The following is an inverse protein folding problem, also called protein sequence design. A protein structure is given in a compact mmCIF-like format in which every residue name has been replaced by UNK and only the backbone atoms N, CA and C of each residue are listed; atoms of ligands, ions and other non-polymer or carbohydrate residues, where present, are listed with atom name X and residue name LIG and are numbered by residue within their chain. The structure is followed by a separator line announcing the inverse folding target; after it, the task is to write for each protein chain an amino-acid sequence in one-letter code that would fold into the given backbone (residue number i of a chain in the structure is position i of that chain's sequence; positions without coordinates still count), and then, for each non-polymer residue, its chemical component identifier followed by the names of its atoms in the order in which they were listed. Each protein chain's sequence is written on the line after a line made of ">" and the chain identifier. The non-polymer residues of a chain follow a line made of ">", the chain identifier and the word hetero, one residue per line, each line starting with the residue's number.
data_IF_328556369641
#
_entry.id   IF_328556369641
#
_cell.length_a   1.000
_cell.length_b   1.000
_cell.length_c   1.000
_cell.angle_alpha   90.00
_cell.angle_beta   90.00
_cell.angle_gamma   90.00
#
_symmetry.space_group_name_H-M   'P 1'
#
loop_
_entity.id
_entity.type
_entity.pdbx_description
1 polymer ?
#
# COMPACT_ATOMS: atom_id res chain seq x y z
N UNK A 1 -32.10 -16.41 4.26
CA UNK A 1 -30.87 -16.95 3.52
C UNK A 1 -29.47 -16.31 3.67
N UNK A 2 -28.57 -17.10 4.55
CA UNK A 2 -27.49 -16.67 5.13
C UNK A 2 -26.63 -15.82 3.81
N UNK A 3 -25.90 -14.72 4.27
CA UNK A 3 -24.81 -14.68 3.48
C UNK A 3 -23.88 -15.30 2.51
N UNK A 4 -23.16 -16.55 3.38
CA UNK A 4 -22.67 -17.13 3.34
C UNK A 4 -23.32 -18.27 1.88
N UNK A 5 -24.46 -17.93 1.93
CA UNK A 5 -24.93 -18.96 1.00
C UNK A 5 -25.13 -18.33 -0.16
N UNK A 6 -24.89 -17.03 -0.27
CA UNK A 6 -25.31 -16.17 -1.53
C UNK A 6 -23.68 -16.06 -1.89
N UNK A 7 -22.72 -15.74 -0.90
CA UNK A 7 -21.41 -16.25 -1.48
C UNK A 7 -20.89 -17.49 -2.42
N UNK A 8 -21.58 -18.35 -2.22
CA UNK A 8 -21.49 -19.99 -2.68
C UNK A 8 -21.80 -19.78 -4.30
N UNK A 9 -22.91 -18.95 -4.60
CA UNK A 9 -23.48 -18.57 -5.49
C UNK A 9 -22.94 -17.95 -6.99
N UNK A 10 -21.87 -17.35 -6.15
CA UNK A 10 -20.96 -16.15 -7.01
C UNK A 10 -20.47 -16.76 -7.80
N UNK A 11 -19.89 -16.54 -9.21
CA UNK A 11 -19.42 -16.73 -10.63
C UNK A 11 -18.43 -16.01 -11.07
N UNK A 12 -17.44 -16.28 -11.65
CA UNK A 12 -16.59 -15.46 -12.85
C UNK A 12 -15.66 -14.56 -11.84
N UNK A 13 -15.53 -13.45 -12.03
CA UNK A 13 -14.70 -12.27 -11.26
C UNK A 13 -14.71 -12.04 -9.77
N UNK A 14 -16.52 -12.49 -9.63
CA UNK A 14 -16.88 -12.40 -8.12
C UNK A 14 -16.01 -13.74 -7.33
N UNK A 15 -16.11 -14.58 -8.07
CA UNK A 15 -15.48 -15.85 -7.10
C UNK A 15 -14.08 -15.91 -7.24
N UNK A 16 -13.14 -15.32 -8.19
CA UNK A 16 -11.85 -15.27 -8.11
C UNK A 16 -11.67 -14.07 -6.86
N UNK A 17 -12.20 -12.92 -6.78
CA UNK A 17 -12.14 -12.40 -5.62
C UNK A 17 -12.28 -12.94 -4.12
N UNK A 18 -13.44 -13.72 -3.71
CA UNK A 18 -13.38 -14.19 -3.19
C UNK A 18 -12.72 -15.67 -2.83
N UNK A 19 -11.78 -16.13 -3.39
CA UNK A 19 -10.94 -17.07 -3.65
C UNK A 19 -9.15 -16.25 -3.01
N UNK A 20 -9.30 -14.98 -3.49
CA UNK A 20 -7.91 -14.19 -2.97
C UNK A 20 -8.50 -13.64 -1.43
N UNK A 21 -9.87 -13.95 -1.08
CA UNK A 21 -10.21 -13.35 0.62
C UNK A 21 -9.55 -13.48 1.67
N UNK A 22 -9.90 -15.36 1.11
CA UNK A 22 -9.43 -15.55 2.72
C UNK A 22 -7.46 -16.41 2.47
N UNK A 23 -7.39 -16.44 3.24
CA UNK A 23 -5.67 -16.43 3.37
C UNK A 23 -5.52 -17.66 5.10
N UNK A 24 -3.99 -17.61 5.35
CA UNK A 24 -3.93 -18.21 6.04
C UNK A 24 -4.47 -18.02 7.68
N UNK A 25 -4.49 -16.44 7.66
CA UNK A 25 -4.84 -16.01 9.00
C UNK A 25 -6.35 -16.21 9.21
N UNK A 26 -6.92 -16.54 8.34
CA UNK A 26 -8.34 -16.86 8.34
C UNK A 26 -8.46 -17.62 6.61
N UNK A 27 -8.98 -19.19 7.53
CA UNK A 27 -9.27 -20.35 6.47
C UNK A 27 -10.47 -19.74 5.69
N UNK A 28 -10.54 -20.33 4.76
CA UNK A 28 -12.50 -20.52 4.02
C UNK A 28 -13.29 -21.55 4.77
N UNK A 29 -12.45 -22.40 4.87
CA UNK A 29 -12.87 -23.81 5.08
C UNK A 29 -13.53 -23.29 6.92
N UNK A 30 -13.11 -22.47 7.45
CA UNK A 30 -13.73 -21.67 9.02
C UNK A 30 -14.62 -21.18 8.72
N UNK A 31 -15.01 -19.97 7.38
CA UNK A 31 -15.80 -19.88 6.89
C UNK A 31 -17.13 -20.09 6.74
N UNK A 32 -16.92 -21.12 6.05
CA UNK A 32 -17.56 -22.16 5.54
C UNK A 32 -18.46 -23.11 6.58
N UNK A 33 -17.88 -23.53 7.53
CA UNK A 33 -18.59 -24.41 8.63
C UNK A 33 -18.99 -23.30 9.73
N UNK A 34 -18.61 -22.16 10.00
CA UNK A 34 -19.22 -21.92 10.85
C UNK A 34 -20.00 -20.46 10.41
N UNK A 35 -20.53 -20.78 9.45
CA UNK A 35 -21.03 -18.81 8.71
C UNK A 35 -22.17 -18.89 9.82
N UNK A 36 -22.63 -19.87 10.66
CA UNK A 36 -24.08 -18.79 11.15
C UNK A 36 -23.82 -18.73 12.15
N UNK A 37 -22.43 -19.21 12.75
CA UNK A 37 -22.01 -18.30 14.63
C UNK A 37 -21.30 -16.69 14.19
N UNK A 38 -20.79 -16.82 12.94
CA UNK A 38 -20.22 -15.56 12.25
C UNK A 38 -21.02 -14.84 12.19
N UNK A 39 -22.06 -14.78 11.32
CA UNK A 39 -23.30 -13.78 10.36
C UNK A 39 -24.32 -13.48 12.29
N UNK A 40 -24.35 -14.20 12.97
CA UNK A 40 -24.88 -13.65 14.37
C UNK A 40 -24.40 -12.31 15.18
N UNK A 41 -23.39 -12.10 15.21
CA UNK A 41 -22.89 -11.32 15.89
C UNK A 41 -22.62 -9.70 15.54
N UNK A 42 -23.01 -9.13 16.19
CA UNK A 42 -23.44 -7.75 16.01
C UNK A 42 -22.15 -6.72 15.76
N UNK A 43 -21.12 -7.06 14.84
CA UNK A 43 -20.31 -6.68 14.09
C UNK A 43 -20.20 -5.04 13.67
N UNK A 44 -21.28 -4.47 13.86
CA UNK A 44 -21.58 -2.80 13.68
C UNK A 44 -21.14 -2.14 14.86
N UNK A 45 -21.73 -2.97 16.08
CA UNK A 45 -21.67 -2.38 17.27
C UNK A 45 -19.65 -2.62 17.87
N UNK A 46 -18.93 -2.88 17.50
CA UNK A 46 -17.70 -3.30 17.60
C UNK A 46 -16.59 -2.43 16.84
N UNK A 47 -15.97 -1.74 17.98
CA UNK A 47 -14.99 -0.56 17.16
C UNK A 47 -13.50 -1.11 17.53
N UNK A 48 -12.85 -2.06 15.97
CA UNK A 48 -11.42 -2.37 16.60
C UNK A 48 -10.62 -1.54 16.92
N UNK A 49 -10.99 0.12 16.43
CA UNK A 49 -9.79 1.10 17.22
C UNK A 49 -10.26 1.40 18.66
N UNK A 50 -11.40 1.17 19.46
CA UNK A 50 -11.63 1.56 20.66
C UNK A 50 -10.87 0.04 21.53
N UNK A 51 -9.89 0.21 21.74
CA UNK A 51 -9.29 -0.82 22.11
C UNK A 51 -9.40 -1.12 23.66
N UNK A 52 -9.75 0.18 24.76
CA UNK A 52 -10.06 -0.43 25.82
C UNK A 52 -11.66 -0.86 26.18
N UNK A 53 -12.67 -0.53 25.69
CA UNK A 53 -13.96 -0.99 25.71
C UNK A 53 -14.04 -2.10 24.73
N UNK A 54 -13.81 -2.63 23.84
CA UNK A 54 -14.35 -3.67 23.06
C UNK A 54 -13.47 -4.89 23.03
N UNK A 55 -12.17 -4.85 23.75
CA UNK A 55 -11.11 -6.03 23.95
C UNK A 55 -11.72 -7.04 24.61
N UNK A 56 -12.56 -6.65 25.56
CA UNK A 56 -13.20 -8.15 26.32
C UNK A 56 -14.64 -8.22 25.40
N UNK A 57 -15.16 -7.84 24.59
CA UNK A 57 -16.26 -8.46 23.77
C UNK A 57 -15.43 -9.13 22.33
N UNK A 58 -14.22 -8.33 22.38
CA UNK A 58 -13.67 -9.33 21.01
C UNK A 58 -13.12 -10.83 21.58
N UNK A 59 -12.84 -10.53 22.63
CA UNK A 59 -12.09 -11.57 23.41
C UNK A 59 -13.15 -12.88 23.66
N UNK A 60 -14.42 -12.37 24.22
CA UNK A 60 -15.47 -12.86 24.23
C UNK A 60 -15.67 -13.66 23.14
N UNK A 61 -15.79 -13.32 21.59
CA UNK A 61 -16.08 -13.57 20.60
C UNK A 61 -14.47 -15.00 20.07
N UNK A 62 -13.86 -14.38 20.04
CA UNK A 62 -12.67 -15.69 20.17
C UNK A 62 -12.53 -16.88 20.93
N UNK A 63 -13.15 -16.71 22.49
CA UNK A 63 -13.30 -17.57 23.11
C UNK A 63 -14.83 -18.76 22.08
N UNK A 64 -16.01 -17.84 22.57
CA UNK A 64 -17.06 -18.30 21.72
C UNK A 64 -16.37 -18.98 20.37
N UNK A 65 -15.86 -18.88 19.26
CA UNK A 65 -15.61 -19.58 17.97
C UNK A 65 -14.54 -20.43 18.14
N UNK A 66 -13.80 -20.57 19.65
CA UNK A 66 -12.66 -21.94 19.39
C UNK A 66 -14.16 -23.33 19.97
N UNK A 67 -15.08 -22.64 21.27
CA UNK A 67 -15.91 -23.65 21.65
C UNK A 67 -16.65 -23.88 20.82
N UNK A 68 -16.99 -23.19 20.06
CA UNK A 68 -17.87 -23.73 18.83
C UNK A 68 -17.68 -24.96 18.14
N UNK A 69 -16.07 -24.89 17.53
CA UNK A 69 -14.42 -25.52 17.00
C UNK A 69 -14.58 -26.90 17.68
N UNK A 70 -14.76 -26.58 18.95
CA UNK A 70 -14.47 -27.98 19.87
C UNK A 70 -15.45 -28.52 19.91
N UNK A 71 -16.62 -28.31 20.00
CA UNK A 71 -17.65 -29.09 19.88
C UNK A 71 -18.41 -29.75 18.69
N UNK A 72 -17.73 -28.80 17.69
CA UNK A 72 -17.60 -29.69 16.41
C UNK A 72 -16.53 -30.87 16.79
N UNK A 73 -15.42 -30.62 17.09
CA UNK A 73 -14.72 -31.57 16.97
C UNK A 73 -15.29 -33.21 17.50
N UNK A 74 -15.86 -32.63 19.01
CA UNK A 74 -16.74 -33.42 19.63
C UNK A 74 -17.50 -34.58 19.37
N UNK A 75 -18.34 -33.68 18.46
CA UNK A 75 -19.38 -34.24 18.06
C UNK A 75 -18.82 -35.72 16.44
N UNK A 76 -17.70 -34.91 15.76
CA UNK A 76 -17.25 -35.47 14.84
C UNK A 76 -16.32 -37.12 15.48
N UNK A 77 -16.74 -37.91 15.89
CA UNK A 77 -16.50 -39.54 16.59
C UNK A 77 -16.31 -40.15 15.84
N UNK A 78 -16.76 -40.52 14.29
CA UNK A 78 -16.50 -41.50 13.81
C UNK A 78 -14.57 -41.83 13.00
N UNK A 79 -14.54 -43.08 12.31
CA UNK A 79 -13.02 -42.94 11.68
C UNK A 79 -13.00 -42.05 10.66
N UNK A 80 -14.61 -41.91 9.85
CA UNK A 80 -14.49 -41.32 8.78
C UNK A 80 -13.63 -39.95 8.87
N UNK A 81 -14.56 -39.44 9.79
CA UNK A 81 -14.36 -37.52 10.11
C UNK A 81 -12.46 -37.57 10.72
N UNK A 82 -11.65 -38.21 11.24
CA UNK A 82 -10.56 -38.19 11.43
C UNK A 82 -9.76 -37.11 10.83
N UNK A 83 -9.89 -36.84 9.32
CA UNK A 83 -9.47 -36.17 9.36
C UNK A 83 -10.02 -34.40 9.05
N UNK A 84 -10.88 -34.53 8.81
CA UNK A 84 -12.14 -33.34 9.45
C UNK A 84 -11.99 -32.99 10.72
N UNK A 85 -12.06 -32.94 11.80
CA UNK A 85 -11.61 -33.33 13.49
C UNK A 85 -10.12 -32.59 13.05
N UNK A 86 -8.91 -33.38 12.28
CA UNK A 86 -7.76 -32.68 12.90
C UNK A 86 -7.35 -31.35 12.62
N UNK A 87 -8.46 -31.28 11.35
CA UNK A 87 -8.14 -29.74 10.57
C UNK A 87 -9.21 -29.01 10.80
N UNK A 88 -10.36 -29.04 11.90
CA UNK A 88 -10.76 -28.20 13.19
C UNK A 88 -9.69 -27.84 14.17
N UNK A 89 -8.85 -29.04 14.56
CA UNK A 89 -8.27 -28.40 15.47
C UNK A 89 -7.01 -28.18 15.61
N UNK A 90 -6.05 -28.10 14.10
CA UNK A 90 -5.37 -27.45 13.50
C UNK A 90 -5.96 -25.43 13.14
N UNK A 91 -7.42 -25.38 12.72
CA UNK A 91 -7.84 -24.08 12.93
C UNK A 91 -7.95 -23.48 14.08
N UNK A 92 -8.82 -24.01 15.20
CA UNK A 92 -8.72 -23.86 16.52
C UNK A 92 -7.07 -23.31 17.24
N UNK A 93 -6.26 -24.25 16.81
CA UNK A 93 -4.87 -23.87 17.34
C UNK A 93 -4.38 -22.66 16.99
N UNK A 94 -4.25 -22.22 15.26
CA UNK A 94 -4.26 -21.33 14.67
C UNK A 94 -4.79 -19.90 15.23
N UNK A 95 -6.22 -20.08 15.48
CA UNK A 95 -6.81 -19.03 16.12
C UNK A 95 -6.48 -18.39 17.37
N UNK A 96 -5.71 -19.21 17.90
CA UNK A 96 -5.62 -19.17 19.45
C UNK A 96 -4.22 -18.52 19.32
N UNK A 97 -3.30 -18.60 18.65
CA UNK A 97 -2.07 -18.03 18.07
C UNK A 97 -1.81 -16.85 17.70
N UNK A 98 -2.94 -16.86 16.43
CA UNK A 98 -2.73 -15.35 15.84
C UNK A 98 -3.43 -14.25 16.61
N UNK A 99 -4.63 -14.46 17.64
CA UNK A 99 -5.74 -13.69 17.57
C UNK A 99 -5.75 -14.37 19.56
N UNK A 100 -5.41 -14.93 20.12
CA UNK A 100 -5.21 -14.55 21.20
C UNK A 100 -4.32 -13.74 21.85
N UNK A 101 -3.13 -13.25 21.42
CA UNK A 101 -2.47 -12.17 22.10
C UNK A 101 -3.07 -10.67 21.38
N UNK A 102 -4.18 -10.88 20.81
CA UNK A 102 -5.19 -9.42 20.06
C UNK A 102 -5.90 -9.27 19.08
N UNK A 103 -6.80 -9.77 20.29
CA UNK A 103 -8.67 -10.66 19.78
C UNK A 103 -9.12 -9.35 18.73
N UNK A 104 -9.24 -8.59 18.58
CA UNK A 104 -9.60 -7.13 17.96
C UNK A 104 -9.19 -7.20 16.11
N UNK A 105 -7.95 -8.03 16.17
CA UNK A 105 -7.76 -8.31 15.44
C UNK A 105 -8.37 -9.85 14.11
N UNK A 106 -9.05 -10.24 14.90
CA UNK A 106 -10.21 -11.08 14.48
C UNK A 106 -11.50 -10.22 14.29
N UNK A 107 -11.89 -9.40 14.74
CA UNK A 107 -12.52 -8.15 15.07
C UNK A 107 -12.55 -7.51 12.93
N UNK A 108 -11.46 -7.10 13.48
CA UNK A 108 -10.93 -6.46 11.93
C UNK A 108 -11.07 -6.81 10.92
N UNK A 109 -10.54 -8.73 10.85
CA UNK A 109 -10.57 -9.32 9.79
C UNK A 109 -12.10 -9.72 9.13
N UNK A 110 -12.84 -9.79 10.09
CA UNK A 110 -14.26 -10.63 10.23
C UNK A 110 -15.05 -9.57 9.45
N UNK A 111 -15.26 -8.42 10.01
CA UNK A 111 -15.86 -7.19 9.89
C UNK A 111 -15.22 -6.86 7.66
N UNK A 112 -14.12 -7.02 7.63
CA UNK A 112 -13.29 -6.76 6.19
C UNK A 112 -13.99 -8.24 5.30
N UNK A 113 -14.16 -9.18 5.63
CA UNK A 113 -14.27 -10.22 5.14
C UNK A 113 -16.25 -9.98 5.03
N UNK A 114 -16.55 -9.75 5.39
CA UNK A 114 -18.07 -9.51 5.54
C UNK A 114 -18.32 -8.38 4.91
N UNK A 115 -17.89 -7.03 5.00
CA UNK A 115 -17.74 -6.50 4.21
C UNK A 115 -17.66 -6.69 2.48
N UNK A 116 -16.87 -7.16 2.15
CA UNK A 116 -16.33 -7.76 0.89
C UNK A 116 -17.06 -8.96 0.33
N UNK A 117 -17.18 -9.62 1.02
CA UNK A 117 -18.40 -10.49 0.71
C UNK A 117 -20.17 -9.68 0.42
N UNK A 118 -20.28 -9.00 1.14
CA UNK A 118 -21.66 -8.04 0.88
C UNK A 118 -21.94 -7.64 -0.65
N UNK A 119 -20.65 -6.75 -0.59
CA UNK A 119 -19.92 -5.73 -1.73
C UNK A 119 -19.95 -6.49 -3.02
N UNK A 120 -19.91 -7.67 -3.02
CA UNK A 120 -19.74 -9.04 -3.69
C UNK A 120 -21.15 -9.25 -3.97
N UNK A 121 -21.46 -10.01 -3.66
CA UNK A 121 -23.23 -10.19 -3.25
C UNK A 121 -24.40 -9.17 -4.40
N UNK A 122 -24.14 -7.88 -3.84
CA UNK A 122 -24.56 -7.10 -4.06
C UNK A 122 -24.28 -6.65 -5.40
N UNK A 123 -22.65 -6.72 -5.74
CA UNK A 123 -22.47 -6.60 -7.26
C UNK A 123 -22.94 -7.53 -8.32
N UNK A 124 -22.99 -8.98 -7.96
CA UNK A 124 -23.84 -10.19 -8.94
C UNK A 124 -25.20 -9.63 -9.13
N UNK A 125 -25.93 -9.40 -8.05
CA UNK A 125 -27.11 -9.37 -8.06
C UNK A 125 -27.45 -8.03 -8.66
N UNK A 126 -26.85 -7.24 -8.69
CA UNK A 126 -27.02 -5.89 -9.68
C UNK A 126 -26.88 -6.08 -11.21
N UNK A 127 -25.89 -7.33 -11.24
CA UNK A 127 -25.46 -7.64 -12.70
C UNK A 127 -27.01 -8.47 -12.97
N UNK A 128 -27.65 -9.30 -12.59
CA UNK A 128 -28.68 -9.82 -13.10
C UNK A 128 -30.18 -8.98 -13.07
N UNK A 129 -30.47 -8.13 -12.80
CA UNK A 129 -31.15 -6.88 -12.50
C UNK A 129 -31.04 -6.08 -13.56
N UNK A 130 -30.41 -6.27 -14.54
CA UNK A 130 -30.48 -4.95 -15.64
C UNK A 130 -30.13 -3.79 -15.40
N UNK A 131 -29.49 -3.49 -14.57
CA UNK A 131 -28.54 -2.44 -14.34
C UNK A 131 -27.17 -1.92 -14.81
N UNK A 132 -26.81 -2.41 -16.15
CA UNK A 132 -25.67 -3.34 -16.42
C UNK A 132 -25.00 -1.96 -17.34
N UNK A 133 -26.07 -1.39 -18.24
CA UNK A 133 -24.58 -0.07 -18.72
C UNK A 133 -24.26 1.09 -18.27
N UNK A 134 -25.01 1.69 -16.60
CA UNK A 134 -25.16 2.88 -16.04
C UNK A 134 -24.02 2.95 -15.32
N UNK A 135 -23.31 1.55 -14.57
CA UNK A 135 -22.28 1.56 -13.83
C UNK A 135 -21.27 0.81 -14.33
N UNK A 136 -21.02 0.14 -14.79
CA UNK A 136 -19.90 -0.44 -15.72
C UNK A 136 -19.28 0.84 -16.41
N UNK A 137 -19.59 1.77 -16.89
CA UNK A 137 -19.57 2.75 -17.59
C UNK A 137 -18.86 3.82 -16.30
N UNK A 138 -19.88 4.46 -15.16
CA UNK A 138 -19.08 4.86 -13.92
C UNK A 138 -17.55 4.08 -13.38
N UNK A 139 -17.67 2.78 -13.40
CA UNK A 139 -16.17 1.51 -13.04
C UNK A 139 -15.19 2.09 -14.05
N UNK A 140 -15.09 2.18 -15.28
CA UNK A 140 -14.92 2.09 -16.25
C UNK A 140 -13.85 3.91 -16.00
N UNK A 141 -14.97 4.43 -16.38
CA UNK A 141 -14.61 6.10 -15.98
C UNK A 141 -13.25 5.96 -14.70
N UNK A 142 -13.85 5.53 -13.36
CA UNK A 142 -12.72 5.72 -12.20
C UNK A 142 -11.80 5.01 -13.16
N UNK A 143 -11.25 4.07 -13.31
CA UNK A 143 -10.07 3.10 -13.28
C UNK A 143 -9.59 3.94 -14.99
N UNK A 144 -9.91 4.51 -16.17
CA UNK A 144 -9.86 5.69 -16.70
C UNK A 144 -9.07 6.89 -16.14
N UNK A 145 -9.32 7.30 -14.92
CA UNK A 145 -8.75 8.58 -14.40
C UNK A 145 -8.20 8.14 -13.50
N UNK A 146 -8.07 6.72 -13.16
CA UNK A 146 -6.48 6.34 -11.92
C UNK A 146 -5.85 6.17 -13.26
N UNK A 147 -5.59 5.71 -14.33
CA UNK A 147 -4.85 5.70 -15.39
C UNK A 147 -4.21 7.18 -15.83
N UNK A 148 -5.09 7.61 -16.07
CA UNK A 148 -4.88 9.28 -16.48
C UNK A 148 -4.24 9.88 -15.54
N UNK A 149 -4.30 9.94 -14.20
CA UNK A 149 -3.27 10.25 -12.99
C UNK A 149 -2.07 9.36 -12.74
N UNK A 150 -2.22 8.19 -13.10
CA UNK A 150 -0.61 7.80 -13.39
C UNK A 150 -0.12 8.27 -14.26
N UNK A 151 -0.54 8.42 -15.45
CA UNK A 151 0.53 8.76 -16.47
C UNK A 151 1.06 10.46 -16.57
N UNK A 152 0.01 11.09 -15.84
CA UNK A 152 0.13 12.90 -15.46
C UNK A 152 1.55 12.67 -14.14
N UNK A 153 1.43 11.65 -13.05
CA UNK A 153 2.48 11.55 -12.23
C UNK A 153 3.89 11.17 -12.98
N UNK A 154 3.59 9.90 -13.74
CA UNK A 154 4.55 8.84 -14.39
C UNK A 154 5.44 10.96 -15.45
N UNK A 155 4.95 11.61 -16.21
CA UNK A 155 5.16 12.36 -16.82
C UNK A 155 6.11 13.48 -16.07
N UNK A 156 5.83 14.13 -14.84
CA UNK A 156 5.87 14.75 -13.84
C UNK A 156 7.19 14.87 -13.11
N UNK A 157 7.21 13.62 -13.28
CA UNK A 157 8.43 12.48 -12.66
C UNK A 157 9.56 12.63 -13.56
N UNK A 158 9.62 12.28 -15.01
CA UNK A 158 10.43 12.41 -16.17
C UNK A 158 10.67 13.89 -16.37
N UNK A 159 9.79 14.99 -16.26
CA UNK A 159 10.25 16.48 -16.21
C UNK A 159 11.18 17.07 -15.16
N UNK A 160 11.08 16.73 -13.70
CA UNK A 160 11.53 16.48 -12.60
C UNK A 160 13.10 15.89 -13.24
N UNK A 161 13.29 15.01 -13.24
CA UNK A 161 14.06 14.70 -13.71
C UNK A 161 15.17 14.74 -15.10
N UNK A 162 14.75 15.87 -16.03
CA UNK A 162 15.10 16.47 -16.69
C UNK A 162 15.58 17.68 -16.28
N UNK A 163 14.79 18.77 -15.11
CA UNK A 163 15.52 19.76 -14.63
C UNK A 163 16.83 19.60 -14.03
N UNK A 164 16.87 18.34 -13.31
CA UNK A 164 17.61 17.56 -12.29
C UNK A 164 18.90 17.56 -13.31
N UNK A 165 18.97 17.08 -14.47
CA UNK A 165 19.90 17.02 -15.14
C UNK A 165 20.21 18.18 -15.80
N UNK A 166 19.49 19.37 -16.42
CA UNK A 166 19.74 20.28 -16.35
C UNK A 166 20.67 21.27 -15.51
N UNK A 167 20.20 21.36 -13.96
CA UNK A 167 20.69 21.16 -13.11
C UNK A 167 21.69 21.18 -12.65
N UNK A 168 22.23 20.02 -12.60
CA UNK A 168 23.31 19.47 -12.60
C UNK A 168 24.54 19.81 -13.18
N UNK A 169 24.15 19.91 -14.64
CA UNK A 169 25.07 20.61 -15.38
C UNK A 169 25.38 21.95 -15.66
N UNK A 170 24.28 22.72 -15.28
CA UNK A 170 24.62 23.99 -14.95
C UNK A 170 25.32 24.38 -13.49
N UNK A 171 25.54 23.39 -12.48
CA UNK A 171 26.47 23.23 -11.41
C UNK A 171 27.80 22.96 -11.81
N UNK A 172 28.13 21.93 -12.64
CA UNK A 172 29.47 21.98 -13.09
C UNK A 172 29.77 22.71 -13.80
N UNK A 173 29.06 23.37 -15.27
CA UNK A 173 30.05 24.82 -15.67
C UNK A 173 29.95 26.15 -14.09
N UNK A 174 28.96 25.82 -13.71
CA UNK A 174 29.52 27.09 -12.31
C UNK A 174 30.79 26.38 -11.61
N UNK A 175 30.50 25.47 -11.36
CA UNK A 175 32.06 25.10 -10.36
C UNK A 175 33.46 25.36 -11.58
N UNK A 176 33.58 25.03 -13.02
CA UNK A 176 34.39 25.19 -13.46
C UNK A 176 34.80 26.70 -13.54
N UNK A 177 33.62 27.75 -14.10
CA UNK A 177 34.02 28.75 -13.90
C UNK A 177 34.44 29.91 -12.56
N UNK A 178 34.08 29.33 -11.63
CA UNK A 178 34.74 29.43 -10.55
C UNK A 178 35.97 29.07 -9.87
N UNK A 179 36.51 28.14 -9.70
CA UNK A 179 37.68 28.04 -9.96
C UNK A 179 38.31 28.55 -11.01
N UNK A 180 37.79 28.85 -11.90
CA UNK A 180 39.30 29.29 -13.14
C UNK A 180 38.85 30.85 -12.54
N UNK A 181 37.61 31.68 -12.24
CA UNK A 181 37.85 33.16 -11.59
C UNK A 181 39.28 33.38 -10.24
N UNK A 182 39.08 32.04 -9.29
CA UNK A 182 40.32 31.56 -8.33
C UNK A 182 41.19 31.86 -8.98
N UNK A 183 42.07 31.07 -9.39
CA UNK A 183 43.16 30.95 -10.39
C UNK A 183 43.51 32.47 -11.13
N UNK A 184 42.45 32.66 -11.94
CA UNK A 184 43.03 34.55 -12.36
C UNK A 184 42.80 35.55 -11.17
N UNK A 185 42.20 35.32 -10.31
CA UNK A 185 42.54 36.64 -9.09
C UNK A 185 43.60 36.11 -8.01
N UNK A 186 44.25 35.05 -8.36
CA UNK A 186 45.33 34.79 -7.39
C UNK A 186 46.74 35.19 -8.64
N UNK A 187 46.61 34.91 -9.74
CA UNK A 187 47.41 34.75 -10.66
C UNK A 187 47.88 36.95 -10.64
N UNK A 188 46.17 37.82 -11.08
CA UNK A 188 46.84 38.84 -10.28
C UNK A 188 47.13 39.37 -9.26
N UNK A 189 46.53 38.84 -8.39
CA UNK A 189 47.43 38.81 -6.61
C UNK A 189 49.22 39.04 -6.63
N UNK A 190 49.48 37.87 -7.31
CA UNK A 190 51.06 37.96 -7.54
C UNK A 190 51.49 38.90 -8.78
N UNK A 191 51.13 39.11 -9.56
CA UNK A 191 51.51 39.87 -10.63
C UNK A 191 51.81 41.74 -10.14
N UNK A 192 50.58 41.63 -8.95
CA UNK A 192 50.50 43.32 -8.66
C UNK A 192 51.95 43.13 -7.32
N UNK A 193 52.11 41.94 -6.73
CA UNK A 193 53.30 41.95 -5.84
C UNK A 193 54.91 42.26 -6.60
N UNK A 194 54.76 42.46 -8.07
CA UNK A 194 55.86 42.27 -8.81
C UNK A 194 56.15 44.00 -8.99
N UNK A 195 57.75 44.07 -8.91
CA UNK A 195 58.11 45.32 -8.95
C UNK A 195 57.59 45.94 -10.26
N UNK A 196 56.96 47.41 -10.43
CA UNK A 196 56.28 48.28 -11.31
C UNK A 196 57.32 48.16 -12.73
N UNK A 197 58.35 47.70 -12.77
CA UNK A 197 59.59 47.85 -13.96
C UNK A 197 59.39 46.36 -14.55
N UNK A 198 59.04 45.41 -14.04
CA UNK A 198 58.63 44.10 -14.15
C UNK A 198 58.24 43.87 -16.01
N UNK A 199 58.40 43.51 -16.69
CA UNK A 199 57.89 42.80 -17.85
C UNK A 199 56.60 42.31 -18.38
N UNK A 200 56.56 41.26 -16.85
CA UNK A 200 55.66 40.10 -16.88
C UNK A 200 54.33 41.48 -16.20
N UNK A 201 54.31 42.45 -15.67
CA UNK A 201 53.32 43.43 -15.62
C UNK A 201 52.05 43.53 -17.05
N UNK A 202 52.91 43.45 -17.97
CA UNK A 202 52.22 43.47 -19.38
C UNK A 202 50.99 42.14 -19.38
N UNK A 203 50.94 41.35 -18.39
CA UNK A 203 49.81 40.03 -18.87
C UNK A 203 48.97 40.57 -17.43
N UNK A 204 48.89 41.36 -16.71
CA UNK A 204 47.97 41.83 -15.87
C UNK A 204 46.54 42.49 -16.62
N UNK A 205 47.11 43.14 -17.60
CA UNK A 205 45.69 43.63 -18.61
C UNK A 205 44.39 42.68 -19.08
N UNK A 206 45.56 41.57 -19.71
CA UNK A 206 44.40 40.34 -19.96
C UNK A 206 44.37 39.46 -19.25
N UNK A 207 44.78 39.28 -17.82
CA UNK A 207 44.27 38.61 -17.32
C UNK A 207 42.77 39.40 -16.40
N UNK A 208 42.80 40.68 -16.61
CA UNK A 208 41.34 41.25 -15.83
C UNK A 208 40.61 41.48 -17.04
N UNK A 209 41.21 41.09 -18.39
CA UNK A 209 39.61 41.13 -19.79
C UNK A 209 39.72 39.97 -19.23
N UNK A 210 39.88 38.92 -19.05
CA UNK A 210 39.45 37.21 -18.66
C UNK A 210 38.67 37.20 -17.73
N UNK A 211 39.05 37.57 -16.72
CA UNK A 211 38.24 37.83 -15.07
C UNK A 211 37.09 38.52 -15.41
N UNK A 212 36.91 39.77 -16.52
CA UNK A 212 35.44 40.65 -16.67
C UNK A 212 34.17 39.51 -17.72
N UNK A 213 35.36 38.52 -18.18
CA UNK A 213 34.33 37.57 -19.18
C UNK A 213 33.98 36.69 -18.56
N UNK A 214 34.74 36.35 -17.37
CA UNK A 214 33.89 34.80 -16.66
C UNK A 214 33.03 35.56 -15.85
N UNK A 215 33.03 36.54 -14.96
CA UNK A 215 32.07 37.32 -14.02
C UNK A 215 30.95 38.02 -14.65
N UNK A 216 30.65 37.53 -16.03
CA UNK A 216 29.43 38.12 -17.21
C UNK A 216 28.08 36.24 -16.96
N UNK A 217 28.82 35.27 -16.74
CA UNK A 217 28.44 34.09 -17.06
C UNK A 217 27.47 33.54 -15.45
#
# INVERSE_FOLDING_TARGET
>A
MSLWAKVRELEGDSLRQIQNLYGQNFPIEFRHYFADIIERQQWDQLDPDNTPNDEPHAKYILDLFLGEIQKQCDSLIEARDFVQRLHFSEIASHFKNVYGPAPLELVRTVKRILSIEKRLVQHAHSLIDGGMHMRNDQHSEKLSHINSELKRLAAMTRDTENDLRQLQSNQEYFVINYQDSLKITSELQQIQQLDPSNPNRQYETQLTRKQAEVDKL
#
